data_IF_098522018049
#
_entry.id   IF_098522018049
#
_cell.length_a   1.000
_cell.length_b   1.000
_cell.length_c   1.000
_cell.angle_alpha   90.00
_cell.angle_beta   90.00
_cell.angle_gamma   90.00
#
_symmetry.space_group_name_H-M   'P 1'
#
loop_
_entity.id
_entity.type
_entity.pdbx_description
1 polymer ?
#
# COMPACT_ATOMS: atom_id res chain seq x y z
N UNK A 1 10.86 -10.12 -17.00
CA UNK A 1 11.20 -9.13 -16.26
C UNK A 1 10.61 -10.06 -14.89
N UNK A 2 11.85 -9.18 -14.04
CA UNK A 2 12.30 -9.21 -12.96
C UNK A 2 10.92 -9.38 -11.95
N UNK A 3 10.36 -10.94 -11.85
CA UNK A 3 9.31 -10.83 -11.02
C UNK A 3 9.45 -10.32 -9.24
N UNK A 4 11.12 -11.05 -8.97
CA UNK A 4 11.35 -10.41 -7.43
C UNK A 4 11.66 -9.12 -7.42
N UNK A 5 11.95 -7.89 -8.42
CA UNK A 5 12.08 -7.04 -8.01
C UNK A 5 10.89 -5.80 -7.91
N UNK A 6 9.89 -6.34 -8.61
CA UNK A 6 8.59 -6.03 -9.02
C UNK A 6 7.64 -6.19 -7.58
N UNK A 7 8.06 -7.43 -6.56
CA UNK A 7 7.28 -7.69 -5.66
C UNK A 7 7.44 -7.25 -4.39
N UNK A 8 9.16 -7.23 -4.35
CA UNK A 8 9.91 -6.13 -3.78
C UNK A 8 8.97 -4.72 -3.69
N UNK A 9 9.41 -4.06 -5.11
CA UNK A 9 8.94 -2.91 -4.84
C UNK A 9 6.91 -3.19 -4.20
N UNK A 10 6.59 -3.74 -4.79
CA UNK A 10 4.82 -3.59 -4.65
C UNK A 10 4.59 -3.29 -2.92
N UNK A 11 5.80 -4.66 -2.31
CA UNK A 11 5.81 -4.72 -0.55
C UNK A 11 6.27 -3.68 0.08
N UNK A 12 7.34 -2.98 -0.67
CA UNK A 12 7.89 -2.17 -0.07
C UNK A 12 7.32 -0.55 -0.38
N UNK A 13 6.62 -0.25 -1.38
CA UNK A 13 5.31 1.29 -1.58
C UNK A 13 4.37 0.59 -0.80
N UNK A 14 3.11 -0.22 -0.29
CA UNK A 14 2.41 -1.19 0.38
C UNK A 14 2.65 -0.20 1.64
N UNK A 15 3.97 -0.51 2.25
CA UNK A 15 4.34 -0.34 3.44
C UNK A 15 4.36 1.29 3.55
N UNK A 16 5.04 1.83 3.15
CA UNK A 16 5.03 3.28 3.37
C UNK A 16 3.68 4.26 3.14
N UNK A 17 2.87 3.61 2.58
CA UNK A 17 1.38 4.43 2.11
C UNK A 17 0.37 3.67 3.38
N UNK A 18 0.80 3.00 3.83
CA UNK A 18 0.40 2.36 5.06
C UNK A 18 0.55 2.91 6.16
N UNK A 19 2.21 2.90 6.55
CA UNK A 19 2.72 4.32 7.73
C UNK A 19 1.95 6.18 7.49
N UNK A 20 1.97 6.32 5.70
CA UNK A 20 1.44 7.76 5.92
C UNK A 20 -0.29 7.81 6.00
N UNK A 21 -1.14 6.39 5.62
CA UNK A 21 -2.34 6.41 6.01
C UNK A 21 -2.32 6.42 7.58
N UNK A 22 -1.77 5.74 8.38
CA UNK A 22 -1.96 5.46 9.50
C UNK A 22 -1.50 7.01 10.25
N UNK A 23 -0.78 7.20 9.75
CA UNK A 23 -0.08 8.96 10.46
C UNK A 23 -1.85 9.61 10.25
N UNK A 24 -1.90 10.05 9.56
CA UNK A 24 -3.21 10.83 8.73
C UNK A 24 -4.03 10.60 9.63
N UNK A 25 -4.67 9.24 9.56
CA UNK A 25 -5.56 8.56 10.49
C UNK A 25 -5.54 9.07 11.94
N UNK A 26 -4.69 8.80 12.73
CA UNK A 26 -4.28 8.78 13.77
C UNK A 26 -3.91 10.03 14.18
N UNK A 27 -3.01 10.51 14.12
CA UNK A 27 -2.37 12.25 14.63
C UNK A 27 -3.54 13.52 14.17
N UNK A 28 -3.46 13.89 15.05
CA UNK A 28 -4.17 15.54 14.38
C UNK A 28 -3.65 16.09 13.84
N UNK A 29 -3.10 16.04 12.40
CA UNK A 29 -2.39 17.24 12.15
C UNK A 29 -3.32 18.44 11.48
N UNK A 30 -2.90 19.32 11.48
CA UNK A 30 -3.28 20.65 10.81
C UNK A 30 -3.33 20.47 9.06
N UNK A 31 -3.78 19.60 8.06
CA UNK A 31 -3.92 19.32 7.11
C UNK A 31 -5.05 19.94 6.69
N UNK A 32 -5.50 21.00 5.23
CA UNK A 32 -6.87 21.28 4.86
C UNK A 32 -6.71 19.87 4.40
N UNK A 33 -8.45 19.08 4.60
CA UNK A 33 -8.82 18.31 3.50
C UNK A 33 -8.16 16.79 3.93
N UNK A 34 -7.60 16.93 5.48
CA UNK A 34 -6.80 15.38 5.89
C UNK A 34 -7.81 14.32 5.84
N UNK A 35 -8.99 14.27 5.96
CA UNK A 35 -9.86 12.79 5.70
C UNK A 35 -9.96 12.32 4.54
N UNK A 36 -10.27 13.59 3.54
CA UNK A 36 -10.38 12.85 2.26
C UNK A 36 -8.97 12.57 1.42
N UNK A 37 -7.73 13.34 1.74
CA UNK A 37 -6.89 12.52 1.66
C UNK A 37 -6.37 11.05 2.30
N UNK A 38 -6.99 10.89 3.50
CA UNK A 38 -6.34 9.63 3.96
C UNK A 38 -7.19 8.77 3.44
N UNK A 39 -8.68 9.20 3.17
CA UNK A 39 -9.10 8.02 2.31
C UNK A 39 -8.85 7.37 1.19
N UNK A 40 -8.43 8.61 0.85
CA UNK A 40 -7.43 8.01 -0.89
C UNK A 40 -6.42 7.31 -1.27
N UNK A 41 -5.73 7.51 -0.15
CA UNK A 41 -4.44 7.12 0.35
C UNK A 41 -4.97 5.28 0.93
N UNK A 42 -5.72 5.74 1.39
CA UNK A 42 -6.24 4.55 2.11
C UNK A 42 -6.73 3.10 0.60
N UNK A 43 -7.90 4.10 0.21
CA UNK A 43 -7.98 2.95 -1.01
C UNK A 43 -6.55 2.82 -2.05
N UNK A 44 -6.04 3.76 -2.28
CA UNK A 44 -4.77 2.73 -3.14
C UNK A 44 -3.96 1.96 -2.66
N UNK A 45 -3.79 2.34 -1.31
CA UNK A 45 -3.05 1.23 -0.27
C UNK A 45 -3.65 -0.37 -0.19
N UNK A 46 -4.89 -0.35 -0.52
CA UNK A 46 -5.74 -1.50 -0.58
C UNK A 46 -5.39 -2.23 -1.65
N UNK A 47 -5.70 -1.57 -2.70
CA UNK A 47 -5.39 -1.61 -3.94
C UNK A 47 -3.85 -2.40 -4.50
N UNK A 48 -3.11 -1.17 -4.11
CA UNK A 48 -1.98 -2.13 -4.27
C UNK A 48 -1.60 -3.19 -3.15
N UNK A 49 -1.60 -3.33 -2.24
CA UNK A 49 -1.66 -4.23 -1.06
C UNK A 49 -2.07 -5.14 -2.17
N UNK A 50 -3.60 -5.80 -2.22
CA UNK A 50 -4.44 -7.20 -2.82
C UNK A 50 -3.34 -7.78 -4.32
N UNK A 51 -3.09 -6.35 -4.32
CA UNK A 51 -2.26 -6.85 -6.44
C UNK A 51 -0.94 -7.21 -5.42
N UNK A 52 -0.13 -6.81 -4.68
CA UNK A 52 1.33 -8.25 -3.82
C UNK A 52 0.58 -8.98 -3.81
N UNK A 53 -0.41 -9.29 -2.57
CA UNK A 53 -0.61 -10.20 -2.06
C UNK A 53 -1.16 -11.52 -3.22
N UNK A 54 -1.77 -10.80 -4.17
CA UNK A 54 -2.37 -12.04 -5.29
C UNK A 54 -1.02 -12.16 -6.15
N UNK A 55 -0.01 -11.41 -6.21
CA UNK A 55 1.36 -11.97 -6.91
C UNK A 55 1.83 -12.82 -6.51
N UNK A 56 1.92 -12.54 -5.16
CA UNK A 56 3.01 -13.37 -3.95
C UNK A 56 1.86 -15.18 -3.74
N UNK A 57 1.10 -14.84 -3.91
CA UNK A 57 0.32 -16.22 -3.64
C UNK A 57 0.76 -16.86 -5.36
N UNK A 58 0.17 -16.19 -6.00
CA UNK A 58 0.10 -16.75 -7.30
C UNK A 58 1.54 -17.46 -7.66
N UNK A 59 2.99 -16.44 -7.30
CA UNK A 59 4.02 -16.70 -7.42
C UNK A 59 4.59 -18.22 -6.50
N UNK A 60 3.86 -18.33 -5.20
CA UNK A 60 3.92 -19.34 -4.01
C UNK A 60 3.15 -20.90 -4.79
N UNK A 61 2.53 -20.30 -5.65
CA UNK A 61 1.56 -21.66 -5.92
C UNK A 61 2.10 -22.18 -7.56
N UNK A 62 2.53 -21.62 -8.42
CA UNK A 62 3.15 -21.84 -9.41
C UNK A 62 4.57 -22.58 -9.36
N UNK A 63 5.44 -22.02 -8.21
CA UNK A 63 6.44 -22.66 -7.83
C UNK A 63 6.58 -23.91 -7.46
#
# INVERSE_FOLDING_TARGET
MDWGLIIKGLGLTSAVLLIIVFILGFFRINIPNRVKLHKTLAIVLLCTALIHGGIVIYMTLKG
#
